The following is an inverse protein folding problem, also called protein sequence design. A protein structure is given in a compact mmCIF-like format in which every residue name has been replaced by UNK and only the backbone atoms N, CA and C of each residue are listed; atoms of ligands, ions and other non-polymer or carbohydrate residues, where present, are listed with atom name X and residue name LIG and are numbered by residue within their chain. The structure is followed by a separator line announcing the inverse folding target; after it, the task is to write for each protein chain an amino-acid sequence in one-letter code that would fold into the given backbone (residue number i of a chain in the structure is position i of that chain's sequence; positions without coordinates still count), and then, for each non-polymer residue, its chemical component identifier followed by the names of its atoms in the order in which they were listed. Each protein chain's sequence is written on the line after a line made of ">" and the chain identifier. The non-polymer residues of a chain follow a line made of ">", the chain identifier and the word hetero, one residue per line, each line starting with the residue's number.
data_IF_254119928319
#
_entry.id   IF_254119928319
#
_cell.length_a   1.000
_cell.length_b   1.000
_cell.length_c   1.000
_cell.angle_alpha   90.00
_cell.angle_beta   90.00
_cell.angle_gamma   90.00
#
_symmetry.space_group_name_H-M   'P 1'
#
loop_
_entity.id
_entity.type
_entity.pdbx_description
1 polymer ?
#
# COMPACT_ATOMS: atom_id res chain seq x y z
N UNK A 1 11.74 6.52 0.02
CA UNK A 1 10.27 6.40 0.39
C UNK A 1 9.60 7.52 0.60
N UNK A 2 8.56 7.37 -0.43
CA UNK A 2 7.49 7.75 -0.73
C UNK A 2 6.71 7.60 0.33
N UNK A 3 6.04 8.50 1.52
CA UNK A 3 4.98 7.77 2.17
C UNK A 3 3.58 8.02 1.67
N UNK A 4 2.89 7.07 1.85
CA UNK A 4 1.74 6.31 0.91
C UNK A 4 0.57 6.78 1.62
N UNK A 5 0.33 8.43 1.34
CA UNK A 5 -0.68 9.16 2.57
C UNK A 5 -1.96 9.52 1.74
N UNK A 6 -2.96 9.55 2.40
CA UNK A 6 -3.89 10.00 1.48
C UNK A 6 -4.08 11.54 0.88
N UNK A 7 -3.24 11.96 1.53
CA UNK A 7 -2.99 13.78 1.00
C UNK A 7 -2.79 13.28 -0.71
N UNK A 8 -1.51 12.54 -0.36
CA UNK A 8 -0.75 12.31 -1.70
C UNK A 8 -1.23 11.11 -2.48
N UNK A 9 -2.57 10.69 -1.84
CA UNK A 9 -3.16 9.83 -2.76
C UNK A 9 -4.15 10.88 -3.88
N UNK A 10 -4.81 12.03 -2.81
CA UNK A 10 -5.62 12.81 -2.90
C UNK A 10 -4.74 13.85 -4.50
N UNK A 11 -3.52 14.33 -4.33
CA UNK A 11 -2.57 15.21 -5.31
C UNK A 11 -2.47 14.13 -6.61
N UNK A 12 -2.68 12.40 -6.56
CA UNK A 12 -2.58 12.11 -7.65
C UNK A 12 -3.68 11.70 -8.40
N UNK A 13 -4.84 12.02 -7.24
CA UNK A 13 -6.34 11.74 -7.94
C UNK A 13 -6.40 13.02 -9.19
N UNK A 14 -6.03 13.94 -8.24
CA UNK A 14 -6.76 15.63 -8.57
C UNK A 14 -5.53 16.14 -10.07
N UNK A 15 -4.53 14.80 -10.15
CA UNK A 15 -4.35 15.17 -11.64
C UNK A 15 -4.79 14.38 -13.12
N UNK A 16 -6.03 13.70 -12.51
CA UNK A 16 -6.82 12.91 -13.15
C UNK A 16 -7.98 14.06 -13.54
N UNK A 17 -8.79 13.89 -14.84
CA UNK A 17 -9.82 14.48 -15.06
C UNK A 17 -10.96 13.96 -14.52
N UNK A 18 -11.82 14.57 -13.92
CA UNK A 18 -13.02 14.18 -12.87
C UNK A 18 -14.23 13.43 -13.71
N UNK A 19 -14.09 13.29 -15.01
CA UNK A 19 -15.17 12.50 -16.19
C UNK A 19 -14.52 11.11 -16.42
N UNK A 20 -13.03 11.04 -16.17
CA UNK A 20 -12.22 9.26 -16.27
C UNK A 20 -13.22 8.75 -15.57
N UNK A 21 -13.46 7.29 -16.20
CA UNK A 21 -14.22 6.44 -15.46
C UNK A 21 -12.89 4.93 -14.71
N UNK A 22 -13.16 4.97 -13.74
CA UNK A 22 -11.87 4.77 -12.90
C UNK A 22 -12.52 3.03 -12.29
N UNK A 23 -11.79 2.40 -11.59
CA UNK A 23 -12.25 1.69 -10.71
C UNK A 23 -10.84 1.00 -9.71
N UNK A 24 -10.94 1.19 -8.23
CA UNK A 24 -9.97 1.03 -7.16
C UNK A 24 -9.90 0.25 -6.29
N UNK A 25 -9.21 0.04 -5.42
CA UNK A 25 -9.26 -0.51 -4.08
C UNK A 25 -8.46 0.36 -3.23
N UNK A 26 -9.03 0.89 -1.96
CA UNK A 26 -8.22 1.96 -1.15
C UNK A 26 -8.18 0.50 0.02
N UNK A 27 -6.93 1.17 0.89
CA UNK A 27 -6.23 0.06 1.78
C UNK A 27 -5.76 1.40 2.43
N UNK A 28 -6.05 1.42 3.88
CA UNK A 28 -5.39 2.19 4.87
C UNK A 28 -4.54 1.57 5.76
N UNK A 29 -3.50 2.48 6.39
CA UNK A 29 -2.77 1.51 7.72
C UNK A 29 -3.49 0.56 8.84
N UNK A 30 -4.76 0.93 8.81
CA UNK A 30 -5.61 0.08 9.97
C UNK A 30 -5.83 -1.41 9.10
N UNK A 31 -5.42 -1.50 7.77
CA UNK A 31 -5.68 -2.68 7.04
C UNK A 31 -4.32 -3.19 7.07
N UNK A 32 -3.33 -3.10 6.95
CA UNK A 32 -1.94 -3.39 7.67
C UNK A 32 -1.90 -4.19 9.79
N UNK A 33 -1.95 -2.95 9.87
CA UNK A 33 -2.49 -3.30 11.74
C UNK A 33 -3.48 -4.58 11.35
N UNK A 34 -4.28 -4.64 10.77
CA UNK A 34 -5.04 -6.10 11.15
C UNK A 34 -4.62 -7.42 10.92
N UNK A 35 -3.39 -7.45 9.74
CA UNK A 35 -3.26 -8.34 9.67
C UNK A 35 -1.68 -8.54 10.82
N UNK A 36 -1.18 -7.42 10.94
CA UNK A 36 -0.05 -7.57 12.16
C UNK A 36 -0.20 -6.13 13.04
N UNK A 37 -0.41 -6.28 14.40
CA UNK A 37 -1.04 -5.20 15.20
C UNK A 37 0.65 -4.69 15.34
N UNK A 38 1.46 -5.04 14.94
CA UNK A 38 2.73 -4.96 16.01
C UNK A 38 3.29 -3.13 15.16
N UNK A 39 3.28 -3.49 13.37
CA UNK A 39 3.98 -2.34 12.97
C UNK A 39 3.92 -1.24 12.95
N UNK A 40 4.87 -1.01 13.27
CA UNK A 40 5.38 0.75 13.88
C UNK A 40 4.86 1.41 12.35
N UNK A 41 4.50 2.64 12.16
CA UNK A 41 4.61 3.80 10.95
C UNK A 41 5.14 3.13 9.97
N UNK A 42 6.45 3.14 10.37
CA UNK A 42 7.71 3.12 9.43
C UNK A 42 7.63 2.03 8.49
N UNK A 43 7.62 0.71 9.54
CA UNK A 43 7.19 -0.28 8.93
C UNK A 43 5.96 -0.69 7.85
N UNK A 44 4.88 0.30 7.68
CA UNK A 44 4.02 -0.23 7.45
C UNK A 44 4.09 0.95 5.83
N UNK A 45 4.34 2.16 6.41
CA UNK A 45 4.77 3.09 5.07
C UNK A 45 5.99 1.94 3.98
N UNK A 46 6.57 1.28 4.36
CA UNK A 46 7.75 0.73 3.69
C UNK A 46 6.99 -0.84 3.10
N UNK A 47 5.68 -1.01 3.88
CA UNK A 47 4.98 -2.06 3.35
C UNK A 47 4.07 -1.80 2.42
N UNK A 48 3.95 -0.54 2.09
CA UNK A 48 2.64 0.01 1.60
C UNK A 48 3.40 0.67 0.17
N UNK A 49 4.64 0.66 0.21
CA UNK A 49 5.61 1.33 -0.57
C UNK A 49 6.25 -0.13 -1.33
N UNK A 50 5.94 -1.15 -1.16
CA UNK A 50 6.23 -2.05 -1.54
C UNK A 50 5.26 -3.31 -2.16
N UNK A 51 4.14 -2.55 -1.74
CA UNK A 51 2.78 -3.46 -2.25
C UNK A 51 2.23 -1.97 -3.51
N UNK A 52 2.91 -1.42 -3.43
CA UNK A 52 2.68 -0.35 -4.55
C UNK A 52 3.27 -0.97 -6.02
N UNK A 53 4.79 -0.72 -5.20
CA UNK A 53 5.60 -1.35 -6.81
C UNK A 53 5.84 -2.36 -7.07
N UNK A 54 5.05 -3.04 -6.62
CA UNK A 54 4.84 -4.73 -6.92
C UNK A 54 3.39 -5.11 -7.13
N UNK A 55 2.48 -4.38 -7.58
CA UNK A 55 0.73 -4.26 -7.73
C UNK A 55 1.13 -5.41 -9.15
N UNK A 56 0.56 -6.46 -9.33
CA UNK A 56 0.09 -7.43 -10.34
C UNK A 56 -1.76 -7.52 -10.89
N UNK A 57 -1.87 -6.65 -11.74
CA UNK A 57 -3.62 -6.58 -12.15
C UNK A 57 -3.78 -7.92 -12.29
N UNK A 58 -3.44 -9.14 -12.20
CA UNK A 58 -3.87 -10.88 -12.28
C UNK A 58 -4.53 -10.97 -10.64
N UNK A 59 -3.52 -10.43 -9.86
CA UNK A 59 -3.99 -10.52 -8.18
C UNK A 59 -4.65 -9.61 -7.29
N UNK A 60 -4.38 -8.22 -8.07
CA UNK A 60 -4.97 -6.96 -7.38
C UNK A 60 -4.64 -7.01 -5.91
N UNK A 61 -4.72 -5.88 -5.61
CA UNK A 61 -4.61 -5.35 -3.70
C UNK A 61 -5.66 -5.95 -3.17
N UNK A 62 -5.10 -7.03 -2.32
CA UNK A 62 -6.38 -8.03 -1.20
C UNK A 62 -5.47 -8.25 -0.28
N UNK A 63 -6.06 -9.27 0.69
CA UNK A 63 -5.17 -9.20 1.96
C UNK A 63 -3.49 -10.05 1.98
N UNK A 64 -4.18 -11.08 0.69
CA UNK A 64 -2.77 -11.88 0.57
C UNK A 64 -1.78 -11.16 -0.07
N UNK A 65 -2.13 -9.92 -0.65
CA UNK A 65 -1.27 -9.32 -1.54
C UNK A 65 -0.21 -8.44 -0.14
N UNK A 66 -1.00 -7.95 1.00
CA UNK A 66 -0.72 -6.72 1.61
C UNK A 66 0.10 -8.08 2.77
N UNK A 67 -0.42 -8.93 3.15
CA UNK A 67 0.65 -9.72 3.70
C UNK A 67 1.71 -10.27 3.23
N UNK A 68 2.21 -10.38 1.68
CA UNK A 68 3.34 -10.73 0.70
C UNK A 68 4.38 -9.31 1.26
N UNK A 69 3.39 -8.52 0.90
CA UNK A 69 3.94 -7.39 1.28
C UNK A 69 4.99 -6.79 2.69
N UNK A 70 4.40 -6.96 3.59
CA UNK A 70 4.55 -7.12 4.99
C UNK A 70 6.13 -7.99 4.93
N UNK A 71 5.78 -9.43 4.70
CA UNK A 71 6.51 -10.28 4.24
C UNK A 71 7.99 -9.96 3.91
N UNK A 72 7.70 -9.42 2.54
CA UNK A 72 8.98 -8.67 2.13
C UNK A 72 9.84 -7.57 2.81
N UNK A 73 8.97 -6.55 3.22
CA UNK A 73 9.49 -5.20 3.92
C UNK A 73 10.02 -5.92 5.30
N UNK A 74 9.81 -7.30 6.05
CA UNK A 74 10.20 -7.49 6.78
C UNK A 74 11.93 -8.61 6.82
N UNK A 75 11.58 -9.03 5.46
CA UNK A 75 12.75 -9.72 4.95
C UNK A 75 14.17 -8.64 5.14
N UNK A 76 13.58 -7.28 3.99
CA UNK A 76 14.43 -6.29 3.76
C UNK A 76 15.09 -5.39 4.80
N UNK A 77 14.78 -5.98 6.01
CA UNK A 77 15.21 -4.73 7.30
C UNK A 77 16.06 -5.95 8.00
N UNK A 78 16.29 -6.77 7.70
CA UNK A 78 17.53 -7.62 8.16
C UNK A 78 18.67 -7.60 7.39
N UNK A 79 19.34 -6.81 7.16
CA UNK A 79 20.66 -6.65 6.22
C UNK A 79 21.62 -5.24 7.28
#
# INVERSE_FOLDING_TARGET
>A
MREMTVREFKARLDAIVDDELCCGTFWLDDDFLSIDPALTREEIASAMEIAEDNHDAGEGFNWWHLEWAIGEMKQSGDV
#
